data_IF_634242701763
#
_entry.id   IF_634242701763
#
_cell.length_a   1.000
_cell.length_b   1.000
_cell.length_c   1.000
_cell.angle_alpha   90.00
_cell.angle_beta   90.00
_cell.angle_gamma   90.00
#
_symmetry.space_group_name_H-M   'P 1'
#
loop_
_entity.id
_entity.type
_entity.pdbx_description
1 polymer ?
#
# COMPACT_ATOMS: atom_id res chain seq x y z
N UNK A 1 12.13 0.33 -24.59
CA UNK A 1 11.11 1.17 -23.19
C UNK A 1 11.06 0.30 -21.86
N UNK A 2 10.97 1.08 -20.27
CA UNK A 2 10.74 0.41 -19.22
C UNK A 2 9.79 -0.62 -19.53
N UNK A 3 9.90 -1.85 -18.94
CA UNK A 3 9.03 -3.06 -18.66
C UNK A 3 7.91 -2.22 -17.99
N UNK A 4 6.80 -2.68 -18.04
CA UNK A 4 5.60 -2.28 -17.33
C UNK A 4 5.53 -3.08 -16.07
N UNK A 5 5.14 -2.75 -14.98
CA UNK A 5 5.29 -3.10 -13.61
C UNK A 5 4.26 -4.67 -13.57
N UNK A 6 4.35 -5.27 -12.31
CA UNK A 6 3.71 -6.25 -12.23
C UNK A 6 2.25 -5.92 -11.49
N UNK A 7 1.44 -7.10 -11.91
CA UNK A 7 0.10 -6.13 -11.02
C UNK A 7 0.19 -6.66 -9.63
N UNK A 8 -0.60 -5.90 -8.67
CA UNK A 8 -0.99 -6.41 -7.67
C UNK A 8 -1.29 -7.75 -6.77
N UNK A 9 -0.41 -8.64 -6.02
CA UNK A 9 -0.60 -10.14 -5.67
C UNK A 9 -2.29 -9.36 -4.72
N UNK A 10 -2.76 -10.88 -4.76
CA UNK A 10 -4.06 -10.78 -3.57
C UNK A 10 -3.04 -11.22 -2.10
N UNK A 11 -4.41 -11.04 -0.94
CA UNK A 11 -3.65 -11.23 0.17
C UNK A 11 -4.87 -10.89 1.20
N UNK A 12 -4.54 -10.91 2.19
CA UNK A 12 -5.20 -10.44 3.47
C UNK A 12 -5.98 -8.98 3.49
N UNK A 13 -4.88 -8.26 3.06
CA UNK A 13 -5.12 -6.87 1.63
C UNK A 13 -4.51 -7.22 0.79
N UNK A 14 -4.55 -6.58 -0.53
CA UNK A 14 -4.09 -6.63 -1.72
C UNK A 14 -3.09 -5.59 -1.98
N UNK A 15 -1.91 -5.90 -2.76
CA UNK A 15 -0.81 -5.26 -3.24
C UNK A 15 -1.68 -4.28 -4.29
N UNK A 16 -0.76 -3.01 -4.13
CA UNK A 16 -0.80 -1.93 -5.32
C UNK A 16 -0.36 -2.42 -6.57
N UNK A 17 -0.94 -2.23 -7.81
CA UNK A 17 -0.59 -2.30 -9.27
C UNK A 17 0.82 -1.55 -9.36
N UNK A 18 1.85 -2.15 -9.83
CA UNK A 18 3.08 -1.90 -10.06
C UNK A 18 2.46 -0.62 -11.21
N UNK A 19 3.77 0.11 -11.11
CA UNK A 19 4.29 1.21 -12.02
C UNK A 19 4.23 1.26 -13.22
N UNK A 20 3.29 1.73 -14.41
CA UNK A 20 3.06 1.89 -16.01
C UNK A 20 1.50 0.80 -16.07
N UNK A 21 1.27 1.22 -17.17
CA UNK A 21 0.15 0.08 -18.11
C UNK A 21 -1.03 0.07 -17.64
N UNK A 22 -1.51 0.55 -16.25
CA UNK A 22 -2.83 0.64 -16.10
C UNK A 22 -3.13 -0.61 -15.68
N UNK A 23 -1.97 -1.31 -14.87
CA UNK A 23 -1.58 -2.70 -13.95
C UNK A 23 -2.69 -2.45 -12.81
N UNK A 24 -3.75 -3.70 -13.25
CA UNK A 24 -4.62 -3.69 -11.71
C UNK A 24 -3.69 -4.18 -10.14
N UNK A 25 -4.73 -3.81 -9.42
CA UNK A 25 -4.26 -4.23 -8.00
C UNK A 25 -4.94 -5.62 -7.42
N UNK A 26 -4.20 -5.76 -6.57
CA UNK A 26 -4.67 -7.49 -5.75
C UNK A 26 -5.65 -7.23 -5.11
N UNK A 27 -6.71 -8.26 -5.44
CA UNK A 27 -7.27 -8.62 -4.31
C UNK A 27 -7.57 -8.86 -3.09
N UNK A 28 -7.88 -8.26 -2.33
CA UNK A 28 -7.68 -7.64 -0.82
C UNK A 28 -8.57 -9.23 -0.25
N UNK A 29 -8.92 -9.77 1.18
CA UNK A 29 -9.73 -10.96 1.89
C UNK A 29 -9.85 -12.23 0.75
N UNK A 30 -7.95 -12.46 0.81
CA UNK A 30 -7.68 -13.65 0.02
C UNK A 30 -6.61 -14.39 0.65
N UNK A 31 -7.43 -15.65 1.54
CA UNK A 31 -8.59 -16.09 1.23
C UNK A 31 -9.77 -15.49 2.30
N UNK A 32 -10.89 -15.80 1.54
CA UNK A 32 -12.09 -15.16 2.36
C UNK A 32 -12.34 -15.23 3.37
N UNK A 33 -12.48 -14.09 4.36
CA UNK A 33 -12.76 -14.47 5.69
C UNK A 33 -14.16 -13.63 6.32
N UNK A 34 -14.98 -14.23 7.41
CA UNK A 34 -15.74 -12.73 7.82
C UNK A 34 -15.77 -12.90 9.17
N UNK A 35 -15.50 -11.99 9.71
CA UNK A 35 -15.62 -10.57 9.38
C UNK A 35 -13.90 -10.85 7.92
N UNK A 36 -14.31 -9.83 7.10
CA UNK A 36 -12.99 -9.50 6.05
C UNK A 36 -11.71 -9.36 6.91
N UNK A 37 -10.84 -9.18 6.31
CA UNK A 37 -9.13 -9.04 6.92
C UNK A 37 -8.70 -8.47 5.98
N UNK A 38 -9.04 -7.43 5.47
CA UNK A 38 -8.69 -6.74 4.56
C UNK A 38 -8.83 -5.63 2.80
N UNK A 39 -8.72 -5.26 2.35
CA UNK A 39 -9.52 -4.75 1.36
C UNK A 39 -8.54 -4.63 -0.01
N UNK A 40 -8.60 -4.23 -1.57
CA UNK A 40 -8.50 -3.90 -2.52
C UNK A 40 -7.39 -3.23 -3.08
N UNK A 41 -5.91 -3.56 -3.43
CA UNK A 41 -5.22 -2.31 -3.55
C UNK A 41 -5.61 -1.86 -5.31
N UNK A 42 -5.54 -0.81 -5.46
CA UNK A 42 -5.68 -0.21 -6.96
C UNK A 42 -4.80 0.07 -7.51
N UNK A 43 -5.31 0.05 -9.09
CA UNK A 43 -4.48 -0.16 -10.29
C UNK A 43 -3.74 1.44 -10.21
N UNK A 44 -2.59 0.86 -11.46
CA UNK A 44 -1.77 2.51 -11.44
C UNK A 44 -2.10 2.86 -12.61
N UNK A 45 -1.41 3.85 -13.22
CA UNK A 45 -2.22 4.68 -14.05
C UNK A 45 -2.54 4.14 -15.47
N UNK A 46 -3.14 4.05 -16.08
CA UNK A 46 -3.09 4.06 -17.47
C UNK A 46 -1.80 4.61 -18.36
N UNK A 47 -1.24 3.86 -18.95
CA UNK A 47 0.38 3.84 -20.20
C UNK A 47 -0.67 3.99 -21.50
N UNK A 48 -0.05 5.28 -21.92
CA UNK A 48 -0.88 5.31 -23.57
C UNK A 48 -0.64 7.02 -24.15
N UNK A 49 -0.37 8.08 -23.01
CA UNK A 49 -0.67 9.31 -23.13
C UNK A 49 1.16 9.53 -23.33
N UNK A 50 1.57 10.32 -24.31
CA UNK A 50 2.94 10.77 -23.90
C UNK A 50 2.73 12.10 -23.15
N UNK A 51 2.30 12.96 -22.20
CA UNK A 51 1.48 13.65 -21.54
C UNK A 51 1.33 13.28 -19.79
N UNK A 52 1.18 11.78 -20.17
CA UNK A 52 0.99 11.48 -18.88
C UNK A 52 1.88 10.76 -18.07
N UNK A 53 2.25 10.98 -16.71
CA UNK A 53 3.46 10.71 -15.55
C UNK A 53 2.73 9.49 -15.14
N UNK A 54 3.49 8.27 -15.51
CA UNK A 54 2.97 6.90 -15.22
C UNK A 54 3.27 7.26 -13.47
N UNK A 55 2.60 6.17 -12.81
CA UNK A 55 2.10 6.25 -11.17
C UNK A 55 1.79 4.55 -10.54
N UNK A 56 2.29 3.76 -9.92
CA UNK A 56 1.86 2.73 -9.15
C UNK A 56 0.96 3.11 -8.30
N UNK A 57 -0.46 2.37 -8.46
CA UNK A 57 -1.71 2.28 -7.53
C UNK A 57 -1.53 1.65 -5.71
N UNK A 58 -1.81 2.54 -5.02
CA UNK A 58 -1.85 2.39 -3.66
C UNK A 58 -2.25 0.68 -3.11
N UNK A 59 -1.49 -0.12 -2.14
CA UNK A 59 -2.35 -1.44 -1.56
C UNK A 59 -3.68 -1.10 -0.51
N UNK A 60 -4.34 -2.14 -0.58
CA UNK A 60 -5.42 -2.07 0.23
C UNK A 60 -4.64 -2.22 1.81
N UNK A 61 -5.80 -1.36 2.84
CA UNK A 61 -5.88 -1.27 4.06
C UNK A 61 -6.23 -2.81 4.70
N UNK A 62 -6.58 -2.45 6.08
CA UNK A 62 -7.30 -3.26 7.26
C UNK A 62 -9.12 -2.49 6.42
N UNK A 63 -9.34 -1.22 6.60
CA UNK A 63 -10.60 -0.76 6.75
C UNK A 63 -11.07 -0.09 5.45
N UNK A 64 -9.72 0.18 4.42
CA UNK A 64 -10.19 1.31 3.25
C UNK A 64 -8.89 0.46 2.03
N UNK A 65 -9.83 0.42 1.18
CA UNK A 65 -9.34 0.65 -0.11
C UNK A 65 -8.14 1.02 -0.53
N UNK A 66 -6.75 0.80 -1.34
CA UNK A 66 -6.11 2.31 -1.67
C UNK A 66 -6.70 2.90 -2.37
N UNK A 67 -5.64 3.63 -2.91
CA UNK A 67 -5.67 5.21 -4.47
C UNK A 67 -5.52 4.35 -5.46
N UNK A 68 -5.94 4.30 -6.35
CA UNK A 68 -5.53 4.12 -8.18
C UNK A 68 -4.30 5.26 -8.20
N UNK A 69 -3.41 5.26 -8.57
CA UNK A 69 -2.38 5.86 -9.30
C UNK A 69 -2.69 6.83 -10.37
N UNK A 70 -2.84 8.24 -9.96
CA UNK A 70 -2.86 9.09 -11.07
C UNK A 70 -2.06 9.63 -11.85
N UNK A 71 -1.83 10.96 -12.86
CA UNK A 71 -1.51 11.58 -13.25
C UNK A 71 -0.82 12.36 -12.68
N UNK A 72 0.56 12.03 -12.76
CA UNK A 72 1.85 12.71 -11.48
C UNK A 72 1.61 12.41 -10.18
N UNK A 73 0.82 11.55 -9.58
CA UNK A 73 1.03 11.31 -8.86
C UNK A 73 0.90 9.67 -8.40
N UNK A 74 1.43 8.86 -7.48
CA UNK A 74 1.71 7.66 -6.90
C UNK A 74 -0.09 7.49 -6.34
N UNK A 75 -0.19 6.35 -6.00
CA UNK A 75 -1.74 6.24 -5.60
C UNK A 75 -1.44 6.03 -3.84
N UNK A 76 -2.39 6.81 -2.75
CA UNK A 76 -2.08 6.60 -1.43
C UNK A 76 -2.73 4.90 -1.11
N UNK A 77 -1.73 4.69 0.01
CA UNK A 77 -2.33 3.54 0.88
C UNK A 77 -3.33 3.53 1.74
N UNK A 78 -4.42 2.47 1.42
CA UNK A 78 -5.47 2.04 2.43
C UNK A 78 -5.59 2.02 3.81
N UNK A 79 -6.72 2.62 4.38
CA UNK A 79 -6.40 3.04 5.86
C UNK A 79 -6.38 1.74 6.53
N UNK A 80 -5.63 1.79 7.37
CA UNK A 80 -5.36 0.62 8.58
C UNK A 80 -6.73 0.76 9.62
N UNK A 81 -6.57 -0.31 10.40
CA UNK A 81 -7.41 -0.48 11.41
C UNK A 81 -7.21 0.26 12.98
N UNK A 82 -7.87 0.99 13.82
CA UNK A 82 -6.95 1.59 15.00
C UNK A 82 -7.70 0.32 16.36
N UNK A 83 -6.83 0.42 17.19
CA UNK A 83 -6.80 -0.46 18.17
C UNK A 83 -6.31 0.26 19.47
N UNK A 84 -7.51 0.19 20.53
CA UNK A 84 -6.72 0.92 21.95
C UNK A 84 -6.39 -0.49 22.76
N UNK A 85 -5.97 -1.57 22.68
CA UNK A 85 -5.99 -2.94 23.11
C UNK A 85 -4.62 -2.89 23.99
N UNK A 86 -3.74 -2.18 23.84
CA UNK A 86 -2.27 -1.32 24.36
C UNK A 86 -2.84 -0.31 25.25
N UNK A 87 -3.71 0.50 25.55
CA UNK A 87 -3.82 1.45 26.01
C UNK A 87 -3.66 2.77 25.94
N UNK A 88 -3.14 2.59 24.01
CA UNK A 88 -3.22 3.84 23.06
C UNK A 88 -4.16 3.51 22.22
N UNK A 89 -4.30 4.60 21.25
CA UNK A 89 -4.74 4.52 19.48
C UNK A 89 -3.49 3.77 19.07
N UNK A 90 -3.47 2.72 18.11
CA UNK A 90 -2.45 2.73 17.32
C UNK A 90 -2.86 1.89 16.30
N UNK A 91 -2.13 2.35 15.11
CA UNK A 91 -3.31 2.37 13.52
C UNK A 91 -2.15 0.68 13.21
N UNK A 92 -3.02 -0.21 12.77
CA UNK A 92 -2.66 -1.66 12.05
C UNK A 92 -3.15 -1.59 10.83
N UNK A 93 -2.37 -2.24 9.86
CA UNK A 93 -2.65 -3.21 8.89
C UNK A 93 -2.94 -2.10 7.41
N UNK A 94 -2.16 -0.71 7.27
CA UNK A 94 -2.56 0.51 6.29
C UNK A 94 -1.60 -0.36 5.21
N UNK A 95 -2.26 -0.10 4.06
CA UNK A 95 -1.69 -0.13 2.76
C UNK A 95 -0.62 0.71 2.69
N UNK A 96 0.41 0.26 1.97
CA UNK A 96 1.69 1.16 1.14
C UNK A 96 1.19 2.12 0.09
N UNK A 97 2.10 2.97 0.17
CA UNK A 97 1.61 3.82 -1.23
C UNK A 97 2.28 3.52 -2.46
N UNK A 98 1.93 3.86 -3.38
CA UNK A 98 2.00 3.29 -5.27
C UNK A 98 3.55 4.58 -5.42
N UNK A 99 4.23 3.98 -6.18
CA UNK A 99 5.07 5.39 -6.69
C UNK A 99 4.83 6.19 -7.92
N UNK A 100 5.74 7.39 -8.42
CA UNK A 100 5.53 7.80 -8.93
C UNK A 100 7.42 8.70 -10.10
N UNK A 101 7.02 8.59 -11.08
CA UNK A 101 8.37 8.90 -11.96
C UNK A 101 8.78 10.30 -11.99
N UNK A 102 7.82 11.69 -11.25
CA UNK A 102 7.79 12.43 -11.35
C UNK A 102 6.71 13.30 -10.42
N UNK A 103 6.61 13.26 -9.61
CA UNK A 103 6.14 14.04 -8.61
C UNK A 103 5.62 13.77 -7.25
N UNK A 104 4.59 14.31 -6.29
CA UNK A 104 4.82 14.01 -4.82
C UNK A 104 5.33 12.15 -4.68
N UNK A 105 5.54 12.21 -3.74
CA UNK A 105 6.01 10.87 -3.43
C UNK A 105 4.25 10.68 -2.51
N UNK A 106 3.83 9.01 -3.25
CA UNK A 106 2.32 8.92 -1.85
C UNK A 106 2.32 8.71 -0.83
N UNK A 107 1.37 9.89 -0.46
CA UNK A 107 1.20 9.53 1.18
C UNK A 107 0.21 8.45 1.93
N UNK A 108 0.91 7.60 2.78
CA UNK A 108 0.53 6.63 3.30
C UNK A 108 -0.57 7.55 4.46
N UNK A 109 -1.13 8.78 4.46
CA UNK A 109 -1.85 8.69 5.81
C UNK A 109 -3.42 9.01 4.77
N UNK A 110 -4.32 8.32 5.39
CA UNK A 110 -4.66 7.61 6.82
C UNK A 110 -4.21 6.61 7.15
N UNK A 111 -2.99 5.40 5.81
CA UNK A 111 -2.73 4.61 6.52
C UNK A 111 -2.05 3.90 7.80
N UNK A 112 -1.51 4.99 8.34
CA UNK A 112 -1.32 4.75 9.98
C UNK A 112 -0.03 3.87 9.69
N UNK A 113 0.15 2.93 9.33
CA UNK A 113 1.53 1.59 9.04
C UNK A 113 2.01 1.45 7.77
N UNK A 114 1.52 1.81 6.88
CA UNK A 114 2.26 1.41 5.86
C UNK A 114 3.73 2.45 5.45
N UNK A 115 4.23 1.77 4.77
CA UNK A 115 5.34 2.70 4.15
C UNK A 115 4.73 3.84 2.84
N UNK A 116 5.40 4.91 2.31
CA UNK A 116 5.13 5.64 1.42
C UNK A 116 5.63 5.65 0.22
N UNK A 117 5.18 5.42 -0.98
CA UNK A 117 5.64 5.55 -2.31
C UNK A 117 6.30 6.44 -2.55
N UNK A 118 7.55 5.94 -3.37
CA UNK A 118 8.60 7.04 -3.52
C UNK A 118 8.50 7.47 -5.01
N UNK A 119 9.38 8.70 -5.14
CA UNK A 119 9.43 9.58 -6.21
C UNK A 119 10.78 9.06 -6.61
N UNK A 120 10.99 9.71 -7.98
CA UNK A 120 12.43 9.12 -9.02
C UNK A 120 13.87 8.87 -8.34
N UNK A 121 13.73 9.39 -7.07
CA UNK A 121 15.46 9.55 -6.63
C UNK A 121 15.24 8.16 -5.13
N UNK A 122 14.66 7.43 -4.74
CA UNK A 122 15.04 6.51 -3.71
C UNK A 122 14.02 5.08 -3.53
N UNK A 123 14.33 4.46 -2.60
CA UNK A 123 13.63 3.36 -1.81
C UNK A 123 12.47 3.73 -1.81
N UNK A 124 11.36 2.80 -1.66
CA UNK A 124 10.35 3.23 -1.03
C UNK A 124 9.79 2.93 0.52
N UNK A 125 9.21 3.43 1.25
CA UNK A 125 9.58 3.13 2.56
C UNK A 125 8.80 2.03 3.00
N UNK A 126 9.81 1.62 4.69
CA UNK A 126 9.10 0.16 4.85
C UNK A 126 7.26 0.64 5.78
N UNK A 127 6.95 -0.24 5.79
CA UNK A 127 6.22 -0.87 6.41
C UNK A 127 6.35 -0.53 8.17
N UNK A 128 5.55 -0.11 9.37
CA UNK A 128 5.66 -0.13 10.70
C UNK A 128 5.93 -1.40 10.84
N UNK A 129 7.08 -1.34 11.49
CA UNK A 129 7.01 -2.86 12.85
C UNK A 129 5.99 -3.10 13.47
N UNK A 130 5.96 -4.23 13.62
CA UNK A 130 4.70 -4.56 14.93
C UNK A 130 3.04 -3.97 14.65
N UNK A 131 3.29 -3.52 13.60
CA UNK A 131 1.67 -3.07 12.98
C UNK A 131 1.31 -3.43 11.71
N UNK A 132 1.99 -4.86 11.00
CA UNK A 132 1.65 -4.62 10.08
C UNK A 132 1.04 -4.58 8.66
N UNK A 133 1.93 -3.30 8.51
CA UNK A 133 1.76 -2.39 7.25
C UNK A 133 2.37 -2.72 6.21
N UNK A 134 1.86 -2.42 5.05
CA UNK A 134 2.75 -2.73 3.16
C UNK A 134 3.38 -1.61 2.97
N UNK A 135 4.83 -1.90 2.83
CA UNK A 135 5.60 -1.08 1.67
C UNK A 135 5.17 -0.56 0.78
N UNK A 136 6.34 0.30 0.71
CA UNK A 136 5.95 1.59 -0.36
C UNK A 136 6.85 1.21 -1.72
N UNK A 137 5.98 1.41 -3.09
CA UNK A 137 6.17 1.22 -3.97
C UNK A 137 7.56 1.97 -4.47
N UNK A 138 8.42 1.29 -5.52
CA UNK A 138 9.77 2.29 -6.18
C UNK A 138 9.58 2.26 -7.16
N UNK A 139 10.33 3.00 -7.84
CA UNK A 139 10.66 2.68 -9.45
C UNK A 139 12.27 2.73 -10.00
N UNK A 140 12.51 2.14 -11.24
CA UNK A 140 13.65 2.34 -11.68
C UNK A 140 14.86 1.20 -10.70
N UNK A 141 15.76 1.25 -10.92
CA UNK A 141 16.92 0.51 -9.78
C UNK A 141 16.77 0.22 -8.05
N UNK A 142 15.89 0.95 -8.20
CA UNK A 142 15.00 1.21 -6.66
C UNK A 142 14.48 0.07 -5.63
N UNK A 143 14.83 -0.16 -4.90
CA UNK A 143 14.20 -1.36 -3.91
C UNK A 143 12.76 -0.52 -3.59
N UNK A 144 11.77 -1.37 -3.43
CA UNK A 144 10.03 -1.45 -3.03
C UNK A 144 10.55 -1.10 -1.39
N UNK A 145 9.44 -0.96 -0.65
CA UNK A 145 9.56 -0.82 1.09
C UNK A 145 9.28 -2.40 1.48
N UNK A 146 9.66 -3.18 2.49
CA UNK A 146 9.28 -4.10 2.93
C UNK A 146 8.30 -3.82 3.70
N UNK A 147 7.51 -4.74 4.08
CA UNK A 147 6.33 -5.10 4.70
C UNK A 147 6.41 -5.32 6.28
N UNK A 148 5.84 -4.22 7.49
CA UNK A 148 6.28 -4.34 8.58
C UNK A 148 5.93 -5.50 9.07
N UNK A 149 6.47 -5.97 10.01
CA UNK A 149 6.02 -7.31 11.15
C UNK A 149 4.61 -6.86 11.10
N UNK A 150 4.18 -8.40 11.74
CA UNK A 150 2.58 -8.45 12.71
C UNK A 150 3.01 -8.49 13.95
N UNK A 151 1.98 -8.50 14.97
CA UNK A 151 2.09 -8.27 16.20
C UNK A 151 0.77 -9.00 16.90
N UNK A 152 0.97 -9.64 17.64
CA UNK A 152 -0.27 -10.26 18.41
C UNK A 152 0.14 -10.21 19.69
N UNK A 153 -1.66 -9.58 20.47
CA UNK A 153 -1.68 -8.86 21.48
C UNK A 153 -3.35 -9.68 22.03
N UNK A 154 -2.25 -9.93 23.51
CA UNK A 154 -3.53 -10.64 23.99
C UNK A 154 -4.21 -9.82 25.35
N UNK A 155 -4.79 -9.64 26.01
CA UNK A 155 -5.36 -8.87 27.16
C UNK A 155 -6.66 -9.80 27.82
N UNK A 156 -6.39 -10.02 29.08
CA UNK A 156 -7.08 -10.72 29.98
C UNK A 156 -7.57 -10.18 31.15
N UNK A 157 -9.22 -10.65 31.76
CA UNK A 157 -9.01 -10.13 32.76
C UNK A 157 -8.01 -10.48 34.50
N UNK A 158 -7.43 -10.27 34.81
CA UNK A 158 -7.03 -10.91 36.03
C UNK A 158 -8.04 -11.02 37.46
N UNK A 159 -8.26 -12.08 37.56
CA UNK A 159 -9.52 -11.98 38.92
C UNK A 159 -9.00 -12.47 39.98
#
# INVERSE_FOLDING_TARGET
APEAGGGGRPGGSGGGGGFRGGVAGGSGNTPATSPAQGTDGQPSTPSGSPTTIDAGGGGGGATAQGVAGSNNQGGGGGAGATSGITGANVGYGGGGGGSTCAGSSSPCSPCGSGGFGNNPAGNGGNGVDNRGGGGGGSIGANFSGTGGSGVVVIRYRFQ
#
